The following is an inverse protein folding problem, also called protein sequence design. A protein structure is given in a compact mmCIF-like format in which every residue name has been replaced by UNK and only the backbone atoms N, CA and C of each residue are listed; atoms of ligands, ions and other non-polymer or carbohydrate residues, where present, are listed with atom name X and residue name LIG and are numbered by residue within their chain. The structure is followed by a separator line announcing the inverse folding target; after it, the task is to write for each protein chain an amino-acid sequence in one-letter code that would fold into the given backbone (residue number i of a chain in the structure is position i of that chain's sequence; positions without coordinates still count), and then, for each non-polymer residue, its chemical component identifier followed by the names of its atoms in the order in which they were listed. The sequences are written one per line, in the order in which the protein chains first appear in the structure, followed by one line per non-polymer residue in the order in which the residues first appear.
data_IF_891055584155
#
_entry.id   IF_891055584155
#
_cell.length_a   1.000
_cell.length_b   1.000
_cell.length_c   1.000
_cell.angle_alpha   90.00
_cell.angle_beta   90.00
_cell.angle_gamma   90.00
#
_symmetry.space_group_name_H-M   'P 1'
#
loop_
_entity.id
_entity.type
_entity.pdbx_description
1 polymer ?
#
# COMPACT_ATOMS: atom_id res chain seq x y z
N UNK A 1 -11.82 -20.19 -12.66
CA UNK A 1 -12.64 -20.68 -12.15
C UNK A 1 -12.28 -20.48 -10.63
N UNK A 2 -11.24 -20.52 -10.10
CA UNK A 2 -10.61 -20.69 -8.53
C UNK A 2 -11.38 -19.63 -7.77
N UNK A 3 -10.65 -18.29 -8.40
CA UNK A 3 -11.41 -16.92 -7.84
C UNK A 3 -12.89 -16.53 -8.44
N UNK A 4 -13.38 -17.52 -8.83
CA UNK A 4 -15.12 -16.84 -9.11
C UNK A 4 -15.88 -17.78 -8.29
N UNK A 5 -15.44 -18.39 -7.13
CA UNK A 5 -15.88 -19.06 -6.28
C UNK A 5 -16.25 -18.36 -4.58
N UNK A 6 -16.91 -17.67 -4.65
CA UNK A 6 -17.79 -16.61 -3.52
C UNK A 6 -16.77 -16.64 -2.16
N UNK A 7 -16.78 -18.52 -1.65
CA UNK A 7 -16.08 -18.97 -0.53
C UNK A 7 -14.73 -18.60 -0.81
N UNK A 8 -14.20 -18.44 -2.06
CA UNK A 8 -12.91 -18.77 -2.13
C UNK A 8 -12.06 -17.56 -2.58
N UNK A 9 -13.17 -16.10 -2.72
CA UNK A 9 -12.91 -14.83 -2.79
C UNK A 9 -11.62 -14.22 -2.35
N UNK A 10 -11.38 -14.49 -1.25
CA UNK A 10 -10.35 -13.82 -1.14
C UNK A 10 -8.81 -14.97 -0.56
N UNK A 11 -8.94 -15.68 -1.12
CA UNK A 11 -7.64 -16.39 -0.69
C UNK A 11 -6.59 -16.91 -1.85
N UNK A 12 -5.57 -16.32 -1.84
CA UNK A 12 -4.81 -16.61 -3.06
C UNK A 12 -4.56 -18.18 -3.41
N UNK A 13 -4.94 -18.14 -4.86
CA UNK A 13 -4.78 -19.60 -5.60
C UNK A 13 -3.38 -20.53 -5.11
N UNK A 14 -3.59 -21.32 -5.02
CA UNK A 14 -1.90 -22.06 -4.43
C UNK A 14 -0.56 -22.27 -5.31
N UNK A 15 -1.42 -22.11 -6.61
CA UNK A 15 -0.26 -22.14 -7.54
C UNK A 15 0.61 -21.09 -7.72
N UNK A 16 0.06 -19.82 -7.18
CA UNK A 16 0.90 -18.68 -7.46
C UNK A 16 1.91 -18.89 -6.35
N UNK A 17 2.35 -19.50 -5.08
CA UNK A 17 2.90 -19.44 -4.41
C UNK A 17 4.21 -20.58 -4.73
N UNK A 18 4.04 -21.62 -5.56
CA UNK A 18 5.07 -22.34 -6.31
C UNK A 18 5.43 -21.37 -7.50
N UNK A 19 5.40 -20.59 -8.19
CA UNK A 19 5.37 -19.76 -9.21
C UNK A 19 6.50 -18.91 -8.77
N UNK A 20 5.68 -17.62 -7.45
CA UNK A 20 7.06 -17.20 -7.00
C UNK A 20 7.91 -17.82 -6.28
N UNK A 21 8.53 -19.00 -5.98
CA UNK A 21 9.65 -19.51 -5.56
C UNK A 21 10.25 -19.76 -6.57
N UNK A 22 9.72 -20.44 -7.51
CA UNK A 22 10.54 -20.17 -9.29
C UNK A 22 11.33 -18.94 -9.61
N UNK A 23 10.16 -17.87 -9.95
CA UNK A 23 10.79 -16.21 -9.93
C UNK A 23 11.74 -16.26 -8.93
N UNK A 24 12.11 -16.41 -7.81
CA UNK A 24 12.98 -16.12 -7.05
C UNK A 24 14.48 -16.97 -7.92
N UNK A 25 14.32 -18.34 -7.75
CA UNK A 25 15.12 -18.92 -7.85
C UNK A 25 15.55 -18.45 -9.49
N UNK A 26 15.15 -18.36 -10.43
CA UNK A 26 15.25 -17.31 -11.66
C UNK A 26 16.22 -16.00 -11.42
N UNK A 27 16.08 -15.49 -10.13
CA UNK A 27 16.66 -14.23 -10.22
C UNK A 27 15.58 -12.94 -10.71
N UNK A 28 14.35 -13.35 -10.55
CA UNK A 28 13.16 -12.54 -11.22
C UNK A 28 12.37 -11.75 -10.43
N UNK A 29 13.12 -11.19 -9.06
CA UNK A 29 12.32 -11.13 -7.63
C UNK A 29 12.28 -9.26 -8.00
N UNK A 30 11.41 -8.81 -7.48
CA UNK A 30 11.44 -7.30 -7.11
C UNK A 30 12.24 -6.26 -8.28
N UNK A 31 11.72 -7.33 -9.79
CA UNK A 31 12.51 -6.24 -10.63
C UNK A 31 12.26 -4.66 -10.69
N UNK A 32 10.90 -4.10 -10.32
CA UNK A 32 10.31 -3.12 -10.39
C UNK A 32 11.37 -1.81 -9.43
N UNK A 33 12.00 -2.31 -8.78
CA UNK A 33 13.04 -1.36 -7.66
C UNK A 33 13.82 -1.00 -8.41
N UNK A 34 14.11 0.54 -8.31
CA UNK A 34 15.22 0.96 -9.91
C UNK A 34 16.26 0.82 -8.73
N UNK A 35 17.77 0.91 -9.30
CA UNK A 35 19.04 0.77 -8.97
C UNK A 35 19.61 1.99 -7.96
N UNK A 36 18.81 3.22 -7.81
CA UNK A 36 19.40 4.12 -6.84
C UNK A 36 18.89 3.29 -5.09
N UNK A 37 17.78 2.41 -5.12
CA UNK A 37 17.51 2.06 -3.72
C UNK A 37 18.15 0.37 -3.51
N UNK A 38 19.76 0.72 -3.46
CA UNK A 38 20.57 -0.55 -2.75
C UNK A 38 20.59 -0.07 -1.03
N UNK A 39 20.74 -1.57 -0.65
CA UNK A 39 20.69 -2.72 -1.31
C UNK A 39 19.94 -3.73 -1.80
N UNK A 40 18.59 -2.96 -1.60
CA UNK A 40 17.64 -3.96 -2.09
C UNK A 40 17.16 -4.12 -3.89
N UNK A 41 17.78 -3.62 -4.68
CA UNK A 41 17.15 -2.84 -5.89
C UNK A 41 18.46 -4.35 -6.81
N UNK A 42 17.55 -5.04 -7.89
CA UNK A 42 18.34 -5.54 -8.21
C UNK A 42 19.17 -5.09 -9.58
N UNK A 43 18.92 -3.63 -9.93
CA UNK A 43 19.96 -2.76 -10.53
C UNK A 43 19.52 -2.72 -11.65
N UNK A 44 18.23 -2.65 -11.85
CA UNK A 44 18.11 -2.46 -13.28
C UNK A 44 17.22 -0.77 -13.01
N UNK A 45 17.18 -0.09 -14.35
CA UNK A 45 16.73 1.07 -14.83
C UNK A 45 15.56 1.28 -14.95
N UNK A 46 14.50 1.96 -14.53
CA UNK A 46 13.07 1.76 -15.34
C UNK A 46 12.82 1.90 -16.53
N UNK A 47 14.24 1.83 -17.27
CA UNK A 47 13.82 1.87 -19.07
C UNK A 47 14.33 0.17 -19.34
N UNK A 48 15.33 -0.39 -18.60
CA UNK A 48 15.18 -2.24 -18.44
C UNK A 48 14.41 -2.51 -17.97
N UNK A 49 13.08 -2.23 -16.51
CA UNK A 49 11.93 -2.53 -16.40
C UNK A 49 10.94 -2.68 -17.29
N UNK A 50 10.92 -1.32 -18.01
CA UNK A 50 9.97 -1.10 -18.64
C UNK A 50 9.24 -2.51 -19.51
N UNK A 51 9.79 -2.91 -20.43
CA UNK A 51 9.85 -4.33 -21.45
C UNK A 51 9.55 -5.20 -20.67
N UNK A 52 9.75 -5.29 -19.70
CA UNK A 52 9.92 -6.31 -18.10
C UNK A 52 8.19 -6.56 -17.89
N UNK A 53 7.76 -5.27 -17.60
CA UNK A 53 6.48 -4.98 -17.50
C UNK A 53 5.37 -4.95 -18.26
N UNK A 54 6.10 -4.94 -19.61
CA UNK A 54 5.03 -4.94 -20.72
C UNK A 54 4.55 -6.81 -20.51
N UNK A 55 5.01 -7.31 -20.80
CA UNK A 55 5.77 -8.91 -20.10
C UNK A 55 4.63 -9.38 -19.51
N UNK A 56 4.97 -8.75 -18.24
CA UNK A 56 4.10 -9.24 -16.95
C UNK A 56 2.59 -8.63 -17.19
N UNK A 57 2.34 -7.40 -18.08
CA UNK A 57 1.07 -6.81 -18.05
C UNK A 57 -0.10 -8.02 -19.16
N UNK A 58 0.89 -8.77 -20.03
CA UNK A 58 -0.39 -9.81 -20.59
C UNK A 58 -0.72 -10.90 -20.15
N UNK A 59 -0.68 -10.72 -18.66
CA UNK A 59 -1.33 -11.85 -17.65
C UNK A 59 -1.72 -11.26 -16.51
N UNK A 60 -3.04 -10.85 -15.92
CA UNK A 60 -3.71 -9.91 -14.80
C UNK A 60 -2.95 -10.04 -13.65
N UNK A 61 -2.56 -11.18 -13.29
CA UNK A 61 -1.99 -11.70 -12.31
C UNK A 61 -0.11 -11.88 -12.45
N UNK A 62 0.45 -12.11 -13.32
CA UNK A 62 1.65 -12.72 -13.49
C UNK A 62 2.68 -11.44 -12.16
N UNK A 63 2.43 -9.80 -12.51
CA UNK A 63 3.15 -9.36 -12.00
C UNK A 63 3.38 -9.62 -10.26
N UNK A 64 2.68 -10.09 -9.97
CA UNK A 64 2.14 -10.92 -8.30
C UNK A 64 3.42 -12.08 -8.00
N UNK A 65 3.62 -12.77 -8.72
CA UNK A 65 4.15 -13.70 -8.97
C UNK A 65 6.05 -13.68 -8.95
N UNK A 66 6.18 -11.69 -9.53
CA UNK A 66 7.46 -11.56 -9.71
C UNK A 66 7.84 -10.29 -8.69
N UNK A 67 6.59 -10.49 -7.38
CA UNK A 67 6.30 -9.46 -6.57
C UNK A 67 6.58 -7.68 -7.12
N UNK A 68 5.87 -7.82 -8.25
CA UNK A 68 5.73 -6.77 -8.82
C UNK A 68 4.63 -5.78 -9.46
N UNK A 69 3.50 -6.05 -7.94
CA UNK A 69 2.01 -5.38 -8.33
C UNK A 69 2.03 -3.89 -7.56
N UNK A 70 1.17 -3.59 -8.24
CA UNK A 70 0.78 -2.63 -7.05
C UNK A 70 -0.81 -2.48 -6.60
N UNK A 71 -0.75 -2.30 -5.04
CA UNK A 71 -0.12 -1.13 -4.59
C UNK A 71 1.40 -1.17 -3.82
N UNK A 72 1.74 -2.20 -3.46
CA UNK A 72 3.37 -2.58 -3.02
C UNK A 72 3.87 -2.33 -4.06
N UNK A 73 4.21 -2.19 -4.94
CA UNK A 73 5.83 -1.36 -5.71
C UNK A 73 5.98 -0.27 -5.06
N UNK A 74 4.83 0.59 -5.05
CA UNK A 74 4.86 1.66 -4.95
C UNK A 74 5.08 2.52 -3.18
N UNK A 75 4.46 1.46 -2.09
CA UNK A 75 4.66 1.40 -0.83
C UNK A 75 6.00 0.71 -0.71
N UNK A 76 6.53 0.26 -1.69
CA UNK A 76 7.77 -0.07 -0.91
C UNK A 76 8.92 0.62 -1.20
N UNK A 77 8.76 1.69 -2.46
CA UNK A 77 9.60 2.82 -2.77
C UNK A 77 8.98 4.10 -1.52
N UNK A 78 8.21 3.93 -0.79
CA UNK A 78 7.83 5.07 -0.12
C UNK A 78 8.71 4.71 0.99
N UNK A 79 8.69 3.09 1.41
CA UNK A 79 9.47 2.83 2.35
C UNK A 79 10.91 2.99 2.56
N UNK A 80 11.37 2.66 1.31
CA UNK A 80 12.82 2.75 1.04
C UNK A 80 13.18 4.02 1.00
N UNK A 81 12.72 5.03 0.45
CA UNK A 81 12.88 6.20 0.73
C UNK A 81 12.90 7.48 1.94
N UNK A 82 11.95 6.65 2.56
CA UNK A 82 11.26 7.90 3.27
C UNK A 82 10.95 7.36 4.75
N UNK A 83 11.14 5.44 5.25
CA UNK A 83 10.95 5.16 6.47
C UNK A 83 12.36 5.06 6.79
N UNK A 84 12.32 5.33 7.93
CA UNK A 84 13.66 5.00 9.16
C UNK A 84 14.08 3.29 9.10
N UNK A 85 14.98 3.17 9.79
CA UNK A 85 15.62 2.01 9.84
C UNK A 85 14.57 1.40 10.83
N UNK A 86 13.78 1.21 11.57
CA UNK A 86 12.49 0.83 12.42
C UNK A 86 11.81 0.28 11.46
N UNK A 87 11.14 1.29 10.65
CA UNK A 87 9.89 0.86 10.10
C UNK A 87 10.44 0.15 8.69
N UNK A 88 11.36 0.39 7.84
CA UNK A 88 12.34 -0.84 6.82
C UNK A 88 12.22 -2.11 7.85
N UNK A 89 13.01 -2.06 8.94
CA UNK A 89 13.03 -3.63 9.36
C UNK A 89 11.64 -3.89 9.39
N UNK A 90 10.79 -3.38 9.97
CA UNK A 90 9.51 -3.94 10.13
C UNK A 90 8.57 -4.13 9.12
N UNK A 91 8.60 -3.86 7.86
CA UNK A 91 7.78 -3.44 6.70
C UNK A 91 8.00 -3.26 5.60
N UNK A 92 9.07 -2.92 5.46
CA UNK A 92 9.78 -2.79 3.84
C UNK A 92 10.31 -4.47 3.90
N UNK A 93 11.27 -4.68 4.30
CA UNK A 93 11.47 -5.92 4.47
C UNK A 93 11.14 -7.23 4.44
N UNK A 94 9.61 -7.60 4.97
CA UNK A 94 8.81 -8.68 4.77
C UNK A 94 7.70 -8.24 3.42
N UNK A 95 7.78 -6.91 2.93
CA UNK A 95 7.13 -6.53 1.99
C UNK A 95 8.22 -7.27 0.70
N UNK A 96 9.50 -6.68 0.71
CA UNK A 96 10.29 -7.33 -0.73
C UNK A 96 10.65 -9.08 -0.74
N UNK A 97 10.52 -9.51 0.55
CA UNK A 97 10.12 -10.96 0.68
C UNK A 97 8.84 -11.56 0.16
N UNK A 98 8.06 -10.85 -0.14
CA UNK A 98 6.60 -11.26 -0.35
C UNK A 98 5.51 -11.66 0.73
N UNK A 99 5.94 -11.90 1.67
CA UNK A 99 5.72 -12.27 2.95
C UNK A 99 4.70 -11.59 3.27
N UNK A 100 4.07 -10.33 3.58
CA UNK A 100 3.04 -9.66 3.28
C UNK A 100 2.67 -8.57 2.26
N UNK A 101 1.47 -7.91 2.29
CA UNK A 101 1.04 -6.53 1.47
C UNK A 101 0.64 -5.86 1.98
N UNK A 102 0.34 -4.77 1.24
CA UNK A 102 0.19 -3.27 1.80
C UNK A 102 -1.10 -3.19 1.06
N UNK A 103 -1.47 -0.98 1.35
CA UNK A 103 -2.32 -0.70 0.95
C UNK A 103 -2.15 0.94 1.12
N UNK A 104 -2.42 1.54 -0.07
CA UNK A 104 -2.28 2.71 0.22
C UNK A 104 -3.50 3.48 0.74
N UNK A 105 -3.79 4.49 1.33
CA UNK A 105 -5.36 4.62 1.87
C UNK A 105 -5.50 6.61 1.46
N UNK A 106 -5.61 7.12 0.54
CA UNK A 106 -5.48 8.68 0.23
C UNK A 106 -6.88 8.83 -0.36
N UNK A 107 -7.65 8.84 -0.84
CA UNK A 107 -9.08 8.91 -1.81
C UNK A 107 -10.25 8.50 -0.94
N UNK A 108 -11.06 9.33 -0.51
CA UNK A 108 -11.92 9.81 0.24
C UNK A 108 -13.52 9.38 -0.55
N UNK A 109 -14.89 8.93 -0.27
CA UNK A 109 -15.81 9.16 -0.50
C UNK A 109 -16.47 10.21 -0.46
N UNK A 110 -16.17 11.47 0.66
CA UNK A 110 -17.18 12.69 0.72
C UNK A 110 -16.97 13.71 0.21
N UNK A 111 -15.58 13.58 -0.45
CA UNK A 111 -15.06 15.02 -1.31
C UNK A 111 -13.98 14.61 -2.29
N UNK A 112 -14.23 15.37 -3.32
CA UNK A 112 -12.97 15.36 -4.36
C UNK A 112 -11.61 14.94 -4.25
N UNK A 113 -10.96 13.92 -3.75
CA UNK A 113 -10.35 13.82 -3.53
C UNK A 113 -9.43 13.48 -4.22
N UNK A 114 -9.17 13.68 -6.03
CA UNK A 114 -8.31 13.81 -6.80
C UNK A 114 -7.23 14.97 -6.37
N UNK A 115 -7.82 15.92 -5.69
CA UNK A 115 -7.07 16.65 -5.18
C UNK A 115 -6.94 16.62 -3.88
N UNK A 116 -5.73 16.05 -3.40
CA UNK A 116 -5.62 15.73 -2.27
C UNK A 116 -5.76 16.78 -1.17
N UNK A 117 -5.65 18.25 -1.41
CA UNK A 117 -5.75 18.99 -0.60
C UNK A 117 -7.46 19.10 0.06
N UNK A 118 -8.43 18.29 -0.68
CA UNK A 118 -9.87 18.36 -0.29
C UNK A 118 -10.08 17.05 0.92
N UNK A 119 -8.99 16.11 1.16
CA UNK A 119 -8.83 15.24 2.20
C UNK A 119 -9.52 15.50 3.90
N UNK A 120 -10.41 15.23 3.92
CA UNK A 120 -11.03 15.33 5.68
C UNK A 120 -10.20 14.12 6.78
N UNK A 121 -9.75 13.36 6.54
CA UNK A 121 -9.31 12.51 6.97
C UNK A 121 -7.75 13.35 8.37
N UNK A 122 -8.34 12.66 9.87
CA UNK A 122 -7.91 13.46 10.37
C UNK A 122 -6.68 12.72 11.24
N UNK A 123 -5.06 13.09 11.52
CA UNK A 123 -3.97 13.02 12.13
C UNK A 123 -3.99 13.67 12.99
N UNK A 124 -4.22 13.08 14.64
CA UNK A 124 -4.35 13.62 15.58
C UNK A 124 -3.43 13.48 16.68
N UNK A 125 -2.12 14.76 16.73
CA UNK A 125 -0.93 13.84 18.05
C UNK A 125 -2.04 13.82 19.27
N UNK A 126 -1.98 13.04 20.13
CA UNK A 126 -2.33 12.55 21.39
C UNK A 126 -1.03 12.11 22.14
N UNK A 127 -0.39 12.58 23.14
CA UNK A 127 1.01 12.26 23.66
C UNK A 127 2.06 11.46 22.87
N UNK A 128 2.54 10.18 22.88
CA UNK A 128 2.82 9.45 22.33
C UNK A 128 2.83 9.12 21.04
N UNK A 129 1.79 9.13 20.97
CA UNK A 129 0.73 8.19 19.83
C UNK A 129 0.14 9.69 19.08
N UNK A 130 -0.41 9.14 17.68
CA UNK A 130 -1.24 9.79 16.57
C UNK A 130 -2.52 9.14 16.76
N UNK A 131 -3.50 10.15 16.92
CA UNK A 131 -5.32 9.35 16.41
C UNK A 131 -5.90 9.70 14.70
N UNK A 132 -6.03 8.66 14.25
CA UNK A 132 -6.88 8.21 12.55
C UNK A 132 -7.56 8.46 12.57
N UNK A 133 -8.07 9.06 12.07
CA UNK A 133 -9.89 8.95 12.50
C UNK A 133 -10.54 9.62 10.33
N UNK A 134 -11.03 8.91 9.77
CA UNK A 134 -12.17 9.06 8.43
C UNK A 134 -12.35 8.46 8.20
N UNK A 135 -12.45 8.33 6.95
CA UNK A 135 -12.90 7.17 5.48
C UNK A 135 -12.18 7.10 4.71
N UNK A 136 -11.68 6.62 3.87
CA UNK A 136 -11.14 5.68 2.84
C UNK A 136 -11.88 4.68 1.80
N UNK A 137 -11.36 5.39 0.68
CA UNK A 137 -12.33 4.31 -0.55
C UNK A 137 -11.28 3.78 -1.94
N UNK A 138 -11.69 3.08 -2.55
CA UNK A 138 -10.88 2.83 -3.70
C UNK A 138 -9.88 1.93 -3.20
N UNK A 139 -9.22 1.64 -2.07
CA UNK A 139 -8.34 1.30 -1.36
C UNK A 139 -8.13 -0.33 -2.41
N UNK A 140 -6.76 -0.33 -2.71
CA UNK A 140 -6.46 -1.58 -3.51
C UNK A 140 -5.65 -2.67 -2.84
N UNK A 141 -5.72 -3.63 -2.89
CA UNK A 141 -5.06 -5.01 -1.93
C UNK A 141 -5.58 -4.83 -0.56
N UNK A 142 -6.34 -4.37 -0.12
CA UNK A 142 -6.96 -4.16 1.44
C UNK A 142 -7.67 -5.33 1.74
N UNK A 143 -8.19 -6.03 0.86
CA UNK A 143 -8.83 -7.54 1.17
C UNK A 143 -7.95 -8.45 0.84
N UNK A 144 -6.52 -8.14 0.36
CA UNK A 144 -5.66 -9.38 0.66
C UNK A 144 -5.54 -10.22 1.71
N UNK A 145 -5.53 -11.43 2.19
CA UNK A 145 -5.35 -11.89 3.65
C UNK A 145 -3.93 -11.75 3.98
N UNK A 146 -2.93 -11.47 3.00
CA UNK A 146 -1.47 -11.04 3.71
C UNK A 146 -1.78 -9.22 3.91
N UNK A 147 -2.64 -8.70 3.49
CA UNK A 147 -1.91 -7.09 3.45
C UNK A 147 -1.92 -7.04 5.05
N UNK A 148 -1.18 -6.69 5.65
CA UNK A 148 -0.68 -6.28 7.02
C UNK A 148 -0.10 -4.70 7.33
N UNK A 149 0.02 -3.58 6.34
CA UNK A 149 0.46 -2.52 6.56
C UNK A 149 -0.47 -1.46 5.55
N UNK A 150 -0.88 -0.58 6.04
CA UNK A 150 -1.73 0.50 5.40
C UNK A 150 -0.48 1.59 5.47
N UNK A 151 -0.85 2.37 4.37
CA UNK A 151 -0.22 3.89 4.15
C UNK A 151 -1.09 4.95 4.00
N UNK A 152 -1.56 5.72 5.23
CA UNK A 152 -2.77 6.62 5.04
C UNK A 152 -2.17 8.03 5.35
N UNK A 153 -3.12 8.61 4.42
CA UNK A 153 -2.83 10.56 4.02
C UNK A 153 -4.01 10.67 4.81
N UNK A 154 -3.67 11.27 5.70
CA UNK A 154 -4.19 12.50 6.21
C UNK A 154 -3.98 13.66 6.65
N UNK A 155 -5.23 14.84 7.23
CA UNK A 155 -4.15 15.79 7.41
C UNK A 155 -3.69 15.90 9.13
N UNK A 156 -2.62 16.72 9.44
CA UNK A 156 -2.22 16.64 10.59
C UNK A 156 -2.34 18.34 10.72
N UNK A 157 -2.48 19.46 10.14
CA UNK A 157 -2.62 20.53 10.00
C UNK A 157 -4.15 20.80 9.29
N UNK A 158 -5.04 21.36 9.85
CA UNK A 158 -6.04 22.08 9.11
C UNK A 158 -5.77 23.53 8.75
N UNK A 159 -4.80 24.69 9.03
CA UNK A 159 -4.11 25.66 8.90
C UNK A 159 -3.21 25.57 7.87
N UNK A 160 -2.76 27.24 7.15
CA UNK A 160 -1.12 27.10 6.63
C UNK A 160 -0.95 26.81 5.18
N UNK A 161 -0.67 26.27 4.50
CA UNK A 161 -0.39 26.29 3.08
C UNK A 161 -0.86 25.10 3.03
N UNK A 162 -2.10 25.02 2.07
CA UNK A 162 -2.54 23.20 1.81
C UNK A 162 -2.22 22.15 1.06
N UNK A 163 -0.54 22.30 0.72
CA UNK A 163 0.07 21.54 0.49
C UNK A 163 1.18 20.98 1.49
N UNK A 164 0.98 21.44 2.98
CA UNK A 164 1.58 21.40 4.30
C UNK A 164 0.86 20.93 4.98
N UNK A 165 -0.29 20.45 4.93
CA UNK A 165 -1.38 19.96 5.27
C UNK A 165 -1.46 18.41 5.98
N UNK A 166 -1.10 17.87 4.79
CA UNK A 166 -1.38 16.71 4.69
C UNK A 166 0.06 15.61 5.02
N UNK A 167 -0.11 14.73 5.95
CA UNK A 167 1.27 14.01 6.59
C UNK A 167 0.54 12.38 5.99
N UNK A 168 1.85 11.34 6.35
CA UNK A 168 1.60 9.88 5.93
C UNK A 168 2.23 9.00 7.27
N UNK A 169 0.93 8.19 7.53
CA UNK A 169 1.54 7.65 8.49
C UNK A 169 1.19 6.46 8.46
N UNK A 170 2.08 5.04 9.03
CA UNK A 170 2.01 3.52 8.93
C UNK A 170 0.90 3.42 10.10
N UNK A 171 -0.04 2.47 9.55
CA UNK A 171 -1.49 1.71 10.49
C UNK A 171 -1.25 0.38 10.17
N UNK A 172 -1.14 -0.41 10.90
CA UNK A 172 -1.17 -2.21 11.19
C UNK A 172 -2.80 -2.17 10.61
N UNK A 173 -2.97 -3.34 9.80
CA UNK A 173 -4.84 -3.50 9.04
C UNK A 173 -5.16 -3.77 10.15
N UNK A 174 -4.42 -4.58 11.30
CA UNK A 174 -5.23 -5.38 12.55
C UNK A 174 -5.37 -4.37 13.45
N UNK A 175 -4.97 -2.99 13.49
CA UNK A 175 -5.13 -1.81 14.67
C UNK A 175 -6.58 -1.84 14.99
N UNK A 176 -6.89 -1.55 16.08
CA UNK A 176 -8.53 -1.15 16.72
C UNK A 176 -8.74 -0.03 15.81
N UNK A 177 -10.16 -0.09 15.62
CA UNK A 177 -10.20 1.02 14.45
C UNK A 177 -10.27 0.74 13.33
N UNK A 178 -10.05 0.30 12.59
CA UNK A 178 -9.76 -0.24 11.49
C UNK A 178 -10.73 -0.80 10.64
N UNK A 179 -11.49 -0.45 9.87
CA UNK A 179 -12.51 -1.71 9.57
C UNK A 179 -12.89 -1.47 8.39
N UNK A 180 -12.85 -2.96 7.95
CA UNK A 180 -13.57 -2.88 5.92
C UNK A 180 -14.41 -2.51 6.05
N UNK A 181 -15.17 -1.70 5.60
CA UNK A 181 -16.68 -1.57 4.84
C UNK A 181 -17.65 -2.45 4.19
N UNK A 182 -17.04 -2.53 3.17
CA UNK A 182 -17.07 -2.90 1.69
C UNK A 182 -16.14 -3.37 0.25
N UNK A 183 -16.30 -4.45 -0.15
CA UNK A 183 -15.70 -4.15 -1.30
C UNK A 183 -16.07 -3.36 -2.65
N UNK A 184 -15.17 -2.94 -3.25
CA UNK A 184 -15.55 -2.37 -4.27
C UNK A 184 -15.88 -2.76 -5.93
N UNK A 185 -16.27 -2.66 -6.79
CA UNK A 185 -16.61 -3.05 -7.98
C UNK A 185 -15.93 -2.05 -9.19
N UNK A 186 -15.04 -2.98 -9.73
CA UNK A 186 -14.79 -1.94 -11.17
C UNK A 186 -15.55 -2.70 -12.17
N UNK A 187 -16.01 -2.59 -12.98
CA UNK A 187 -16.87 -3.04 -14.26
C UNK A 187 -17.18 -4.42 -13.62
N UNK A 188 -18.20 -4.39 -12.53
CA UNK A 188 -18.43 -5.29 -12.21
C UNK A 188 -17.95 -6.34 -11.36
N UNK A 189 -16.42 -6.37 -11.46
CA UNK A 189 -15.71 -7.53 -10.94
C UNK A 189 -14.91 -7.21 -9.18
N UNK A 190 -15.19 -7.49 -7.98
CA UNK A 190 -13.77 -7.42 -7.37
C UNK A 190 -12.86 -7.69 -7.12
N UNK A 191 -11.98 -7.36 -8.01
CA UNK A 191 -10.62 -8.23 -8.24
C UNK A 191 -9.73 -8.90 -7.54
N UNK A 192 -9.94 -10.32 -7.21
CA UNK A 192 -9.79 -11.05 -6.12
C UNK A 192 -8.50 -11.91 -6.66
N UNK A 193 -7.37 -11.75 -5.54
CA UNK A 193 -8.43 -11.64 -4.20
C UNK A 193 -7.61 -10.32 -3.15
N UNK A 194 -6.94 -9.63 -4.24
CA UNK A 194 -6.86 -8.59 -3.65
C UNK A 194 -7.89 -7.56 -3.13
N UNK A 195 -8.66 -6.86 -4.44
CA UNK A 195 -10.04 -6.31 -4.06
C UNK A 195 -9.37 -4.65 -3.92
N UNK A 196 -10.55 -4.08 -4.11
CA UNK A 196 -10.85 -2.41 -3.67
C UNK A 196 -11.69 -2.28 -2.62
N UNK A 197 -11.43 -2.01 -1.57
CA UNK A 197 -12.44 -1.56 -0.35
C UNK A 197 -12.87 -0.21 -0.07
N UNK A 198 -13.45 -0.10 0.91
CA UNK A 198 -13.96 1.18 1.82
C UNK A 198 -13.40 0.93 3.02
N UNK A 199 -12.70 2.07 3.53
CA UNK A 199 -12.37 1.33 5.21
C UNK A 199 -12.38 2.51 6.11
N UNK A 200 -13.53 2.07 6.90
CA UNK A 200 -13.39 3.27 7.75
C UNK A 200 -12.43 3.44 9.28
N UNK A 201 -11.57 4.73 9.19
CA UNK A 201 -10.75 4.46 10.57
C UNK A 201 -10.96 5.25 11.42
N UNK A 202 -11.49 4.53 12.34
CA UNK A 202 -12.48 4.85 13.70
C UNK A 202 -11.63 5.04 14.99
N UNK A 203 -11.21 6.81 15.09
CA UNK A 203 -9.72 6.69 16.33
C UNK A 203 -9.04 5.71 16.70
N UNK A 204 -8.47 5.07 15.13
CA UNK A 204 -7.18 4.42 15.36
C UNK A 204 -5.84 4.79 16.00
N UNK A 205 -5.43 4.36 17.03
CA UNK A 205 -4.22 5.03 17.68
C UNK A 205 -3.03 4.12 17.04
N UNK A 206 -2.10 4.58 16.83
CA UNK A 206 -0.56 3.85 16.56
C UNK A 206 0.43 5.10 17.00
N UNK A 207 1.97 4.41 17.15
CA UNK A 207 2.58 5.31 17.64
C UNK A 207 3.28 6.17 17.13
N UNK A 208 3.73 7.38 17.47
CA UNK A 208 4.05 8.26 16.56
C UNK A 208 5.34 8.00 15.57
N UNK A 209 6.40 7.36 16.29
CA UNK A 209 7.02 6.60 15.37
C UNK A 209 6.63 5.93 13.84
N UNK A 210 5.53 5.62 13.51
CA UNK A 210 5.02 5.39 12.58
C UNK A 210 4.71 6.34 11.64
N UNK A 211 5.00 7.50 12.00
CA UNK A 211 4.76 8.87 11.18
C UNK A 211 6.01 8.47 9.97
N UNK A 212 5.72 8.67 8.91
CA UNK A 212 6.37 8.94 7.56
C UNK A 212 7.00 10.44 7.14
N UNK A 213 8.79 10.49 7.60
CA UNK A 213 9.03 11.47 7.07
C UNK A 213 8.84 12.89 7.90
N UNK A 214 7.60 12.79 8.91
CA UNK A 214 7.46 13.82 9.71
C UNK A 214 6.01 14.73 8.88
N UNK A 215 5.48 15.69 9.87
CA UNK A 215 3.73 16.02 10.05
C UNK A 215 4.24 17.33 8.25
N UNK A 216 3.17 17.10 7.23
CA UNK A 216 3.29 18.07 6.40
C UNK A 216 4.20 17.86 5.29
N UNK A 217 4.47 16.29 5.34
CA UNK A 217 5.49 16.00 4.32
C UNK A 217 4.20 15.10 3.14
N UNK A 218 3.01 15.29 3.37
CA UNK A 218 2.49 13.95 2.26
C UNK A 218 2.37 14.01 1.18
N UNK A 219 2.78 15.20 0.55
CA UNK A 219 2.80 15.50 -0.85
C UNK A 219 4.10 15.19 -1.43
N UNK A 220 4.96 15.54 -0.66
CA UNK A 220 6.52 14.74 -1.25
C UNK A 220 6.42 13.25 -1.11
N UNK A 221 5.80 12.81 0.15
CA UNK A 221 5.83 11.35 0.01
C UNK A 221 5.40 10.93 -1.18
N UNK A 222 3.61 11.84 -2.10
CA UNK A 222 3.06 11.01 -2.70
C UNK A 222 3.83 11.80 -4.36
N UNK A 223 4.86 12.29 -3.91
CA UNK A 223 5.34 12.60 -5.77
C UNK A 223 6.48 11.83 -6.22
#
# INVERSE_FOLDING_TARGET
EFVQDPARRWVVPPMVEGLKARAREAGLWNLFLPHEYQPWSPGLTNLEYAPLAQLMGRVDWASTVFNCNAPDTGNMEVLARYGDADQQAQWLTPLLEGRIRSAFLMTEPAVASSDATNIECSIVRDGDDYVVTGRKWWSSNIYHPECEILIVMGKTRFDGPKHSQQSMILVPRSAPGVRLVRPLKVFGEVHSPSGHGEVALEGVRVPASNLLLGEGRGFEIAQ
#
